data_IF_162808274614
#
_entry.id   IF_162808274614
#
_cell.length_a   1.000
_cell.length_b   1.000
_cell.length_c   1.000
_cell.angle_alpha   90.00
_cell.angle_beta   90.00
_cell.angle_gamma   90.00
#
_symmetry.space_group_name_H-M   'P 1'
#
loop_
_entity.id
_entity.type
_entity.pdbx_description
1 polymer ?
#
# COMPACT_ATOMS: atom_id res chain seq x y z
N UNK A 1 3.14 60.95 -38.59
CA UNK A 1 3.92 62.14 -38.78
C UNK A 1 5.62 61.40 -38.12
N UNK A 2 6.24 61.79 -38.77
CA UNK A 2 7.83 61.96 -38.57
C UNK A 2 8.49 60.95 -37.58
N UNK A 3 9.66 59.45 -38.09
CA UNK A 3 10.85 59.63 -38.63
C UNK A 3 12.04 60.23 -37.91
N UNK A 4 13.03 59.57 -37.66
CA UNK A 4 13.65 59.52 -37.93
C UNK A 4 15.30 58.22 -36.70
N UNK A 5 15.74 57.17 -37.86
CA UNK A 5 16.67 56.96 -38.45
C UNK A 5 18.09 57.53 -37.54
N UNK A 6 19.32 56.79 -37.32
CA UNK A 6 20.27 56.84 -37.08
C UNK A 6 21.15 55.50 -36.54
N UNK A 7 21.56 54.60 -37.24
CA UNK A 7 22.78 54.69 -37.83
C UNK A 7 23.95 54.73 -37.13
N UNK A 8 24.84 54.03 -36.90
CA UNK A 8 25.67 53.03 -37.67
C UNK A 8 27.34 52.72 -36.84
N UNK A 9 27.91 51.97 -37.49
CA UNK A 9 29.80 51.95 -37.18
C UNK A 9 30.50 51.18 -36.30
N UNK A 10 31.08 50.45 -35.97
CA UNK A 10 32.19 49.26 -36.79
C UNK A 10 33.21 48.87 -36.05
N UNK A 11 33.51 47.94 -36.23
CA UNK A 11 34.90 47.44 -36.37
C UNK A 11 35.73 47.31 -34.91
N UNK A 12 36.35 45.36 -35.71
CA UNK A 12 37.63 45.31 -34.30
C UNK A 12 37.54 43.87 -34.38
N UNK A 13 38.14 43.56 -35.33
CA UNK A 13 38.79 41.65 -35.50
C UNK A 13 39.82 41.87 -34.23
N UNK A 14 40.31 40.66 -33.93
CA UNK A 14 41.45 39.91 -33.96
C UNK A 14 41.61 38.45 -33.81
N UNK A 15 41.83 37.91 -34.61
CA UNK A 15 41.74 36.10 -33.48
C UNK A 15 43.05 36.01 -33.02
N UNK A 16 42.74 34.96 -32.08
CA UNK A 16 44.01 34.02 -32.39
C UNK A 16 43.34 32.38 -31.88
N UNK A 17 43.70 31.66 -32.68
CA UNK A 17 43.69 30.41 -32.57
C UNK A 17 45.18 29.73 -31.39
N UNK A 18 44.47 29.21 -30.65
CA UNK A 18 45.38 28.46 -29.82
C UNK A 18 44.93 27.00 -29.45
N UNK A 19 45.05 26.07 -30.23
CA UNK A 19 45.15 24.31 -30.02
C UNK A 19 46.44 24.04 -29.29
N UNK A 20 45.73 24.11 -28.08
CA UNK A 20 46.09 22.94 -27.09
C UNK A 20 45.11 21.47 -27.03
N UNK A 21 45.78 20.55 -27.75
CA UNK A 21 45.66 18.91 -27.12
C UNK A 21 46.24 18.89 -25.78
N UNK A 22 44.55 18.58 -25.01
CA UNK A 22 44.81 18.07 -23.56
C UNK A 22 43.94 17.00 -23.27
N UNK A 23 44.11 15.89 -23.41
CA UNK A 23 44.20 14.33 -22.65
C UNK A 23 43.94 14.51 -21.45
N UNK A 24 42.25 14.97 -21.04
CA UNK A 24 42.52 15.45 -19.48
C UNK A 24 41.45 14.26 -19.45
N UNK A 25 41.49 12.95 -18.43
CA UNK A 25 40.74 12.59 -18.23
C UNK A 25 39.77 12.62 -17.33
N UNK A 26 38.44 12.99 -17.79
CA UNK A 26 37.37 13.05 -17.19
C UNK A 26 36.97 12.39 -15.79
N UNK A 27 37.90 12.99 -14.93
CA UNK A 27 37.08 12.40 -13.16
C UNK A 27 35.74 12.90 -13.33
N UNK A 28 34.83 11.71 -13.07
CA UNK A 28 33.75 12.22 -12.72
C UNK A 28 33.22 12.77 -11.15
N UNK A 29 33.47 13.91 -11.59
CA UNK A 29 33.28 14.79 -9.71
C UNK A 29 31.94 14.17 -10.04
N UNK A 30 31.32 12.96 -8.95
CA UNK A 30 30.28 12.57 -8.76
C UNK A 30 29.84 13.61 -7.32
N UNK A 31 29.68 14.88 -7.01
CA UNK A 31 29.00 15.36 -5.82
C UNK A 31 28.58 14.23 -5.02
N UNK A 32 29.29 13.56 -4.11
CA UNK A 32 28.70 12.97 -2.99
C UNK A 32 27.42 13.58 -2.48
N UNK A 33 25.91 13.83 -2.90
CA UNK A 33 24.70 14.27 -2.51
C UNK A 33 24.56 13.00 -0.92
N UNK A 34 24.79 13.41 -0.04
CA UNK A 34 24.64 12.47 1.06
C UNK A 34 23.32 12.52 1.41
N UNK A 35 22.21 12.17 0.09
CA UNK A 35 20.75 11.95 0.30
C UNK A 35 21.18 10.48 0.16
N UNK A 36 20.27 9.39 1.60
CA UNK A 36 19.71 8.72 1.79
C UNK A 36 19.18 8.05 0.54
N UNK A 37 19.37 6.99 0.38
CA UNK A 37 18.29 6.20 -0.43
C UNK A 37 16.85 6.43 -0.43
N UNK A 38 15.81 6.74 -0.92
CA UNK A 38 14.62 7.11 -0.61
C UNK A 38 13.62 5.49 -1.19
N UNK A 39 13.11 4.65 -0.72
CA UNK A 39 11.85 3.92 -0.84
C UNK A 39 10.56 4.18 -0.94
N UNK A 40 9.86 4.37 -1.88
CA UNK A 40 8.01 4.63 -1.82
C UNK A 40 7.61 3.79 -1.46
N UNK A 41 6.87 3.69 -0.55
CA UNK A 41 5.70 2.84 -0.47
C UNK A 41 4.26 3.16 -0.45
N UNK A 42 3.65 2.34 -1.11
CA UNK A 42 2.23 3.10 -1.30
C UNK A 42 0.97 1.90 -1.11
N UNK A 43 0.00 2.23 -0.19
CA UNK A 43 -1.12 1.40 0.74
C UNK A 43 -2.78 2.36 -0.14
N UNK A 44 -3.45 1.79 0.45
CA UNK A 44 -4.95 2.29 0.73
C UNK A 44 -5.12 2.52 1.36
N UNK A 45 -5.63 3.86 2.46
CA UNK A 45 -5.38 4.45 3.65
C UNK A 45 -6.61 3.98 4.62
N UNK A 46 -7.18 3.55 3.64
CA UNK A 46 -8.61 3.22 5.00
C UNK A 46 -8.60 1.86 5.74
N UNK A 47 -7.77 1.63 5.86
CA UNK A 47 -7.47 -0.11 6.60
C UNK A 47 -6.79 -0.01 7.73
N UNK A 48 -7.30 0.41 8.91
CA UNK A 48 -6.64 0.56 10.14
C UNK A 48 -7.22 -1.17 10.73
N UNK A 49 -5.91 -1.72 11.46
CA UNK A 49 -5.16 -1.19 12.55
C UNK A 49 -3.67 -0.92 11.06
N UNK A 50 -3.44 -1.60 10.29
CA UNK A 50 -2.20 -2.10 8.94
C UNK A 50 -1.78 -0.15 8.85
N UNK A 51 -2.66 0.21 8.08
CA UNK A 51 -2.59 1.73 7.14
C UNK A 51 -3.78 2.57 7.24
N UNK A 52 -3.62 3.77 7.81
CA UNK A 52 -4.91 4.67 7.72
C UNK A 52 -4.35 5.81 7.38
N UNK A 53 -5.10 6.96 7.17
CA UNK A 53 -4.93 8.53 7.36
C UNK A 53 -5.41 8.79 8.84
N UNK A 54 -4.76 9.90 9.49
CA UNK A 54 -5.43 10.70 10.34
C UNK A 54 -4.70 11.85 10.77
N UNK A 55 -5.05 13.26 10.74
CA UNK A 55 -4.55 14.50 11.20
C UNK A 55 -3.61 14.61 10.02
N UNK A 56 -3.69 14.46 9.10
CA UNK A 56 -2.66 14.84 7.46
C UNK A 56 -1.23 13.68 7.87
N UNK A 57 -1.55 12.44 8.71
CA UNK A 57 -0.43 11.46 8.52
C UNK A 57 -0.91 10.04 8.18
N UNK A 58 -0.17 9.45 7.85
CA UNK A 58 -0.24 8.01 7.44
C UNK A 58 0.04 7.33 8.64
N UNK A 59 -0.65 6.25 9.56
CA UNK A 59 -1.06 5.87 10.96
C UNK A 59 -0.62 4.36 10.56
N UNK A 60 -0.07 2.90 10.97
CA UNK A 60 -0.91 1.84 11.42
C UNK A 60 0.64 0.96 11.40
N UNK A 61 0.61 -0.25 11.04
CA UNK A 61 1.49 -1.30 11.25
C UNK A 61 2.27 -0.91 10.35
N UNK A 62 1.78 -1.60 8.68
CA UNK A 62 2.16 -1.14 7.84
C UNK A 62 3.41 0.17 7.38
N UNK A 63 2.79 1.01 7.86
CA UNK A 63 3.19 2.30 7.88
C UNK A 63 5.05 2.25 8.91
N UNK A 64 4.78 1.42 10.06
CA UNK A 64 5.72 1.14 10.87
C UNK A 64 6.60 0.22 10.78
N UNK A 65 6.04 -0.81 9.69
CA UNK A 65 7.18 -1.66 9.05
C UNK A 65 7.76 -1.21 8.02
N UNK A 66 7.11 -0.52 6.89
CA UNK A 66 8.26 0.09 6.53
C UNK A 66 8.93 1.22 6.84
N UNK A 67 8.66 1.72 7.82
CA UNK A 67 9.53 3.28 7.79
C UNK A 67 10.94 1.79 9.29
N UNK A 68 10.55 0.64 9.54
CA UNK A 68 11.78 0.53 10.09
C UNK A 68 12.47 -0.85 9.33
N UNK A 69 11.82 -0.95 8.62
CA UNK A 69 12.68 -1.60 7.00
C UNK A 69 13.58 -0.91 6.22
N UNK A 70 13.16 0.46 5.95
CA UNK A 70 14.02 1.55 5.32
C UNK A 70 14.77 1.70 6.06
N UNK A 71 14.88 2.15 7.71
CA UNK A 71 16.21 2.65 7.92
C UNK A 71 16.69 1.46 8.17
N UNK A 72 16.20 -0.22 8.62
CA UNK A 72 17.26 -1.18 8.55
C UNK A 72 18.67 -1.40 7.22
N UNK A 73 17.85 -1.26 5.95
CA UNK A 73 18.31 -1.20 4.64
C UNK A 73 19.36 0.16 4.40
N UNK A 74 19.76 1.04 5.45
CA UNK A 74 20.01 2.70 5.69
C UNK A 74 19.46 3.61 4.14
N UNK A 75 17.89 3.13 4.31
CA UNK A 75 17.09 3.98 3.12
C UNK A 75 16.04 5.00 4.33
N UNK A 76 15.61 5.88 3.83
CA UNK A 76 14.45 6.43 3.95
C UNK A 76 13.09 5.84 3.56
N UNK A 77 12.12 5.57 4.33
CA UNK A 77 10.80 5.67 3.71
C UNK A 77 9.82 7.07 3.49
N UNK A 78 9.65 6.47 1.96
CA UNK A 78 8.28 7.43 1.68
C UNK A 78 6.92 7.28 2.02
N UNK A 79 6.25 7.57 2.35
CA UNK A 79 4.52 6.87 2.42
C UNK A 79 3.49 7.75 1.42
N UNK A 80 2.75 6.85 0.54
CA UNK A 80 1.91 7.70 -0.25
C UNK A 80 0.27 6.92 -0.62
N UNK A 81 -0.33 7.38 -0.37
CA UNK A 81 -2.03 6.52 -0.41
C UNK A 81 -2.25 6.80 -1.88
N UNK A 82 -3.13 5.77 -2.06
CA UNK A 82 -4.06 5.30 -3.25
C UNK A 82 -4.71 4.35 -3.37
N UNK A 83 -6.21 4.38 -4.39
CA UNK A 83 -6.92 3.06 -4.31
C UNK A 83 -5.70 1.74 -4.47
N UNK A 84 -6.54 1.07 -3.54
CA UNK A 84 -6.02 -0.53 -3.17
C UNK A 84 -5.42 -1.62 -5.07
N UNK A 85 -7.04 -1.09 -5.75
CA UNK A 85 -6.69 -1.58 -7.15
C UNK A 85 -5.73 -0.94 -8.28
N UNK A 86 -5.36 0.38 -7.62
CA UNK A 86 -4.19 0.67 -8.40
C UNK A 86 -2.60 0.72 -8.07
N UNK A 87 -2.69 -0.30 -6.98
CA UNK A 87 -1.39 -0.13 -5.98
C UNK A 87 -0.43 -1.08 -7.32
N UNK A 88 -0.98 -1.92 -7.75
CA UNK A 88 -0.22 -3.01 -8.62
C UNK A 88 0.27 -2.13 -9.64
N UNK A 89 -0.63 -1.90 -10.68
CA UNK A 89 -0.26 -1.08 -11.65
C UNK A 89 0.96 -0.13 -11.83
N UNK A 90 0.77 1.17 -10.24
CA UNK A 90 1.59 1.69 -9.82
C UNK A 90 3.09 1.28 -9.69
N UNK A 91 3.39 0.09 -9.33
CA UNK A 91 4.70 -0.40 -8.67
C UNK A 91 5.16 -1.25 -10.35
N UNK A 92 4.14 -1.63 -11.13
CA UNK A 92 4.58 -2.01 -12.27
C UNK A 92 5.18 -1.24 -13.35
N UNK A 93 4.59 0.18 -12.99
CA UNK A 93 4.77 1.30 -13.50
C UNK A 93 5.74 2.28 -13.03
N UNK A 94 6.47 1.84 -12.11
CA UNK A 94 7.39 2.42 -11.45
C UNK A 94 7.22 3.99 -10.88
N UNK A 95 6.40 3.79 -10.70
CA UNK A 95 5.63 5.24 -9.75
C UNK A 95 6.01 5.11 -8.16
N UNK A 96 5.80 4.16 -7.57
CA UNK A 96 6.37 3.50 -6.53
C UNK A 96 7.13 2.59 -6.31
N UNK A 97 8.24 2.09 -5.68
CA UNK A 97 9.07 0.63 -5.20
C UNK A 97 8.51 -0.33 -4.66
N UNK A 98 7.52 -0.24 -3.72
CA UNK A 98 6.75 -1.32 -2.63
C UNK A 98 5.34 -0.77 -2.82
N UNK A 99 4.51 -2.38 -2.23
CA UNK A 99 3.30 -2.08 -1.72
C UNK A 99 3.38 -2.68 -0.41
N UNK A 100 2.87 -1.82 0.78
CA UNK A 100 2.68 -2.74 1.94
C UNK A 100 1.18 -1.40 2.46
N UNK A 101 0.09 -2.30 2.24
CA UNK A 101 -1.34 -2.54 2.30
C UNK A 101 -2.17 -3.62 2.44
N UNK A 102 -1.25 -4.23 3.65
CA UNK A 102 -2.42 -5.51 4.06
C UNK A 102 -2.60 -6.49 2.63
N UNK A 103 -1.29 -6.47 1.94
CA UNK A 103 -1.39 -7.00 0.69
C UNK A 103 -1.16 -8.52 0.97
N UNK A 104 -2.89 -9.46 0.51
CA UNK A 104 -2.49 -10.42 0.52
C UNK A 104 -2.09 -11.88 -0.42
N UNK A 105 -1.45 -12.32 -0.32
CA UNK A 105 -0.36 -13.28 -1.20
C UNK A 105 -1.71 -13.90 -1.99
N UNK A 106 -1.83 -13.67 -2.98
CA UNK A 106 -2.69 -14.68 -3.88
C UNK A 106 -2.08 -15.28 -5.55
N UNK A 107 -1.96 -16.31 -5.48
CA UNK A 107 -1.60 -17.34 -7.40
C UNK A 107 -1.76 -15.71 -8.40
N UNK A 108 -2.88 -15.17 -9.03
CA UNK A 108 -3.23 -13.91 -9.67
C UNK A 108 -2.00 -12.84 -9.36
N UNK A 109 -1.88 -12.79 -8.10
CA UNK A 109 -0.41 -11.27 -7.71
C UNK A 109 1.05 -11.60 -7.95
N UNK A 110 1.31 -13.20 -7.64
CA UNK A 110 2.57 -13.66 -7.85
C UNK A 110 2.87 -13.86 -9.39
N UNK A 111 1.61 -13.45 -10.31
CA UNK A 111 1.73 -13.56 -11.79
C UNK A 111 2.62 -12.19 -11.83
N UNK A 112 1.86 -11.22 -11.26
CA UNK A 112 2.12 -10.23 -11.83
C UNK A 112 3.56 -8.99 -10.85
N UNK A 113 3.36 -9.81 -9.80
CA UNK A 113 4.20 -8.99 -8.79
C UNK A 113 5.19 -9.94 -8.03
N UNK A 114 6.21 -9.77 -7.11
CA UNK A 114 6.97 -10.41 -6.43
C UNK A 114 6.30 -9.92 -4.92
N UNK A 115 6.57 -11.06 -3.86
CA UNK A 115 6.47 -10.78 -2.83
C UNK A 115 7.50 -11.27 -1.77
N UNK A 116 7.82 -9.88 -0.87
CA UNK A 116 8.93 -10.44 0.20
C UNK A 116 8.25 -12.11 1.16
N UNK A 117 9.02 -12.35 2.05
CA UNK A 117 8.18 -13.07 3.11
C UNK A 117 7.83 -12.71 3.93
N UNK A 118 6.25 -13.58 4.25
CA UNK A 118 5.20 -13.08 4.92
C UNK A 118 5.56 -12.42 6.40
N UNK A 119 4.94 -11.10 6.57
CA UNK A 119 4.93 -10.90 7.61
C UNK A 119 3.55 -10.89 8.82
N UNK A 120 2.63 -11.13 7.84
CA UNK A 120 1.60 -11.35 8.51
C UNK A 120 0.48 -12.19 8.44
N UNK A 121 -0.42 -12.53 9.36
CA UNK A 121 -1.59 -13.38 8.78
C UNK A 121 -2.57 -12.81 9.16
N UNK A 122 -4.06 -12.97 8.09
CA UNK A 122 -5.04 -12.16 8.10
C UNK A 122 -6.42 -13.41 7.65
N UNK A 123 -7.40 -13.41 8.05
CA UNK A 123 -8.37 -14.17 8.73
C UNK A 123 -9.59 -13.54 7.54
N UNK A 124 -10.66 -14.07 6.47
CA UNK A 124 -11.34 -13.03 5.71
C UNK A 124 -12.52 -13.10 6.80
N UNK A 125 -13.29 -12.40 6.55
CA UNK A 125 -15.05 -12.28 7.74
C UNK A 125 -15.65 -11.38 6.83
N UNK A 126 -16.83 -11.77 7.88
CA UNK A 126 -18.22 -10.71 7.47
C UNK A 126 -18.80 -10.18 8.36
N UNK A 127 -18.99 -8.80 8.21
CA UNK A 127 -19.33 -7.85 8.89
C UNK A 127 -20.97 -7.60 8.82
N UNK A 128 -21.65 -8.07 9.46
CA UNK A 128 -23.09 -7.45 9.49
C UNK A 128 -23.89 -6.58 10.37
N UNK A 129 -25.34 -6.15 9.99
CA UNK A 129 -25.35 -5.69 10.94
C UNK A 129 -26.16 -6.56 12.30
N UNK A 130 -25.92 -6.15 13.65
CA UNK A 130 -26.14 -6.58 15.07
C UNK A 130 -27.54 -7.56 14.82
N UNK A 131 -28.52 -7.04 14.37
CA UNK A 131 -29.94 -7.70 14.30
C UNK A 131 -29.96 -8.72 13.03
N UNK A 132 -29.05 -9.04 12.27
CA UNK A 132 -28.39 -10.30 11.51
C UNK A 132 -28.42 -11.24 12.10
N UNK A 133 -29.38 -12.63 11.86
CA UNK A 133 -29.01 -13.84 12.71
C UNK A 133 -29.29 -15.14 11.56
N UNK A 134 -29.27 -14.21 10.40
CA UNK A 134 -29.24 -15.83 9.30
C UNK A 134 -28.25 -15.69 8.68
N UNK A 135 -26.98 -14.79 8.60
CA UNK A 135 -25.89 -14.54 7.89
C UNK A 135 -24.60 -15.44 9.08
N UNK A 136 -24.28 -16.68 8.97
CA UNK A 136 -23.41 -17.11 9.83
C UNK A 136 -22.41 -18.03 9.24
N UNK A 137 -22.34 -18.49 7.85
CA UNK A 137 -21.38 -19.14 7.13
C UNK A 137 -21.51 -18.78 5.93
N UNK A 138 -20.38 -19.36 5.22
CA UNK A 138 -19.63 -18.95 3.44
C UNK A 138 -20.90 -19.17 2.73
N UNK A 139 -21.46 -20.40 3.42
CA UNK A 139 -22.57 -20.54 2.45
C UNK A 139 -23.63 -19.24 2.35
N UNK A 140 -24.04 -18.61 3.23
CA UNK A 140 -25.18 -18.11 3.57
C UNK A 140 -24.46 -16.08 2.55
N UNK A 141 -23.69 -15.92 2.05
CA UNK A 141 -23.45 -15.32 1.15
C UNK A 141 -24.27 -15.52 -0.04
N UNK A 142 -24.58 -16.51 -0.52
CA UNK A 142 -24.97 -16.93 -1.90
C UNK A 142 -26.81 -16.19 -1.64
N UNK A 143 -26.47 -15.23 -3.02
CA UNK A 143 -27.87 -14.26 -3.43
C UNK A 143 -28.51 -13.35 -2.52
N UNK A 144 -27.01 -12.83 -1.49
CA UNK A 144 -26.85 -11.20 -0.97
C UNK A 144 -26.42 -10.12 -1.96
N UNK A 145 -26.95 -9.16 -1.45
CA UNK A 145 -26.41 -7.95 -1.73
C UNK A 145 -24.85 -7.52 -0.41
N UNK A 146 -23.52 -7.99 -0.83
CA UNK A 146 -22.33 -7.48 -1.04
C UNK A 146 -21.63 -6.53 -0.76
N UNK A 147 -20.50 -6.08 -0.21
CA UNK A 147 -20.00 -5.02 0.09
C UNK A 147 -18.63 -5.41 -0.16
N UNK A 148 -17.74 -4.75 -0.68
CA UNK A 148 -16.18 -5.07 -0.75
C UNK A 148 -15.31 -4.49 -1.64
N UNK A 149 -13.80 -3.89 -1.16
CA UNK A 149 -13.23 -3.33 -1.71
C UNK A 149 -13.08 -3.61 -2.91
N UNK A 150 -12.85 -2.83 -3.99
CA UNK A 150 -12.15 -3.01 -5.17
C UNK A 150 -10.80 -3.74 -5.19
N UNK A 151 -10.74 -4.96 -6.11
CA UNK A 151 -9.18 -5.59 -6.34
C UNK A 151 -9.61 -6.35 -5.42
N UNK A 152 -10.05 -6.65 -3.41
CA UNK A 152 -9.58 -7.81 -2.97
C UNK A 152 -9.70 -8.97 -2.63
N UNK A 153 -9.83 -10.02 -1.69
CA UNK A 153 -10.19 -11.01 -1.87
C UNK A 153 -11.46 -11.41 -1.40
N UNK A 154 -12.17 -10.60 -0.65
CA UNK A 154 -13.14 -10.32 -0.32
C UNK A 154 -14.22 -10.21 -1.37
N UNK A 155 -13.74 -9.31 -2.39
CA UNK A 155 -14.58 -8.64 -3.49
C UNK A 155 -14.54 -9.92 -4.62
N UNK A 156 -13.30 -10.46 -4.45
CA UNK A 156 -13.20 -12.23 -5.12
C UNK A 156 -14.33 -12.80 -5.24
N UNK A 157 -13.87 -13.62 -3.96
CA UNK A 157 -14.64 -14.70 -3.03
C UNK A 157 -16.60 -14.18 -3.00
N UNK A 158 -16.56 -13.26 -3.17
CA UNK A 158 -18.15 -13.19 -3.30
C UNK A 158 -18.75 -13.02 -4.91
N UNK A 159 -18.00 -12.61 -5.41
CA UNK A 159 -18.43 -12.67 -6.88
C UNK A 159 -18.33 -14.20 -7.19
N UNK A 160 -17.60 -15.21 -6.78
CA UNK A 160 -17.67 -16.59 -6.75
C UNK A 160 -18.93 -17.17 -6.20
N UNK A 161 -19.84 -16.37 -5.53
CA UNK A 161 -20.95 -17.08 -4.89
C UNK A 161 -22.56 -16.94 -5.55
N UNK A 162 -22.89 -17.65 -5.50
CA UNK A 162 -24.19 -17.81 -7.03
C UNK A 162 -25.26 -16.63 -6.28
N UNK A 163 -25.89 -16.23 -7.40
CA UNK A 163 -26.72 -15.05 -7.56
C UNK A 163 -26.44 -14.00 -6.30
N UNK A 164 -25.08 -13.95 -6.13
CA UNK A 164 -24.70 -12.34 -5.13
C UNK A 164 -24.24 -11.12 -5.86
N UNK A 165 -25.12 -10.26 -5.40
CA UNK A 165 -24.84 -8.65 -6.33
C UNK A 165 -23.71 -8.21 -5.08
N UNK A 166 -22.76 -7.99 -5.52
CA UNK A 166 -21.60 -7.28 -5.57
C UNK A 166 -21.52 -5.76 -5.45
N UNK A 167 -21.17 -5.29 -4.70
CA UNK A 167 -21.16 -3.51 -4.77
C UNK A 167 -19.77 -3.06 -4.53
N UNK A 168 -19.04 -2.76 -5.03
CA UNK A 168 -17.74 -2.59 -4.98
C UNK A 168 -17.17 -1.26 -4.84
N UNK A 169 -16.31 -0.71 -3.56
CA UNK A 169 -15.99 0.60 -3.24
C UNK A 169 -14.44 0.65 -3.20
N UNK A 170 -14.00 2.13 -3.15
CA UNK A 170 -12.66 2.27 -3.21
C UNK A 170 -12.16 2.40 -1.59
N UNK A 171 -13.02 2.74 -0.88
CA UNK A 171 -12.79 3.19 0.70
C UNK A 171 -13.79 2.08 2.00
N UNK A 172 -13.43 1.57 2.86
CA UNK A 172 -13.51 0.90 3.75
C UNK A 172 -15.13 1.52 4.33
N UNK A 173 -15.14 3.11 4.75
CA UNK A 173 -16.06 2.97 5.89
C UNK A 173 -17.08 3.93 4.63
N UNK A 174 -17.62 3.49 3.21
CA UNK A 174 -17.94 3.99 2.56
C UNK A 174 -19.48 2.56 2.55
N UNK A 175 -18.35 1.27 2.56
CA UNK A 175 -18.81 0.29 2.65
C UNK A 175 -19.75 -0.27 3.94
N UNK A 176 -19.32 0.40 4.98
CA UNK A 176 -19.98 -0.23 6.07
C UNK A 176 -20.95 0.96 6.36
N UNK A 177 -21.13 2.41 5.74
CA UNK A 177 -22.31 3.36 6.06
C UNK A 177 -23.04 2.52 5.78
N UNK A 178 -22.75 2.30 4.09
CA UNK A 178 -24.00 1.19 3.17
C UNK A 178 -24.42 -0.17 3.93
N UNK A 179 -23.81 -1.06 4.76
CA UNK A 179 -24.24 -1.99 5.52
C UNK A 179 -25.14 -1.00 6.80
N UNK A 180 -24.77 -0.27 7.30
CA UNK A 180 -25.39 0.45 8.28
C UNK A 180 -27.22 0.88 7.96
N UNK A 181 -27.03 1.13 6.93
CA UNK A 181 -28.14 1.61 5.75
C UNK A 181 -28.65 0.59 5.03
N UNK A 182 -28.64 -0.12 5.65
CA UNK A 182 -29.30 -1.82 4.91
C UNK A 182 -28.90 -1.89 3.25
N UNK A 183 -28.19 -0.96 2.43
CA UNK A 183 -28.03 -1.01 0.99
C UNK A 183 -27.33 -1.91 0.76
N UNK A 184 -26.76 -2.92 1.81
CA UNK A 184 -25.77 -4.32 1.56
C UNK A 184 -26.29 -4.85 2.79
N UNK A 185 -26.10 -6.33 2.69
CA UNK A 185 -26.46 -7.31 3.77
C UNK A 185 -25.32 -7.66 4.48
N UNK A 186 -24.10 -7.73 3.72
CA UNK A 186 -22.46 -8.22 4.09
C UNK A 186 -21.75 -7.23 3.68
N UNK A 187 -20.51 -6.90 4.58
CA UNK A 187 -19.59 -6.46 4.32
C UNK A 187 -18.28 -7.46 3.89
N UNK A 188 -17.29 -7.60 3.58
CA UNK A 188 -16.20 -8.64 3.39
C UNK A 188 -15.13 -7.77 3.71
N UNK A 189 -14.38 -8.20 4.87
CA UNK A 189 -13.09 -7.45 5.45
C UNK A 189 -12.44 -8.70 6.34
N UNK A 190 -11.01 -8.35 6.40
CA UNK A 190 -10.39 -8.97 7.01
C UNK A 190 -10.25 -8.61 8.88
N UNK A 191 -10.61 -9.23 9.60
CA UNK A 191 -10.55 -9.55 10.88
C UNK A 191 -10.38 -8.44 11.64
N UNK A 192 -8.90 -8.24 11.40
CA UNK A 192 -8.06 -6.91 12.69
C UNK A 192 -9.32 -6.16 12.02
N UNK A 193 -9.15 -5.60 10.30
CA UNK A 193 -9.87 -4.55 10.29
C UNK A 193 -11.25 -4.45 10.68
N UNK A 194 -12.38 -5.46 10.29
CA UNK A 194 -13.24 -5.44 10.86
C UNK A 194 -13.73 -5.13 12.42
N UNK A 195 -12.71 -5.63 13.26
CA UNK A 195 -12.88 -5.15 14.76
C UNK A 195 -12.25 -3.85 14.68
N UNK A 196 -11.36 -3.55 14.13
CA UNK A 196 -11.15 -1.76 14.36
C UNK A 196 -12.26 -1.04 14.37
N UNK A 197 -12.96 -1.41 13.46
CA UNK A 197 -13.87 -0.68 13.02
C UNK A 197 -15.04 -0.62 14.32
N UNK A 198 -15.47 -1.73 14.26
CA UNK A 198 -16.38 -1.92 15.04
C UNK A 198 -16.21 -1.51 16.61
N UNK A 199 -14.62 -1.68 16.97
CA UNK A 199 -14.23 -1.47 18.43
C UNK A 199 -14.06 0.33 18.72
N UNK A 200 -13.18 0.83 17.64
CA UNK A 200 -12.52 2.39 17.53
C UNK A 200 -13.25 2.97 17.27
N UNK A 201 -14.29 2.91 16.72
CA UNK A 201 -15.00 3.82 15.07
C UNK A 201 -16.16 3.33 16.20
N UNK A 202 -16.77 2.77 17.34
CA UNK A 202 -18.09 2.49 17.74
C UNK A 202 -18.79 2.44 16.68
N UNK A 203 -19.22 1.42 15.83
CA UNK A 203 -19.88 0.59 15.09
C UNK A 203 -20.72 -0.14 15.54
N UNK A 204 -21.43 -0.17 16.98
CA UNK A 204 -21.99 -0.74 17.74
C UNK A 204 -23.32 -1.52 17.16
N UNK A 205 -23.69 -1.21 15.81
CA UNK A 205 -24.79 -1.60 15.71
C UNK A 205 -24.43 -2.38 14.58
N UNK A 206 -23.14 -2.70 14.44
CA UNK A 206 -22.53 -4.19 13.42
C UNK A 206 -21.94 -4.91 14.25
N UNK A 207 -21.70 -6.24 14.05
CA UNK A 207 -20.86 -7.39 14.45
C UNK A 207 -20.00 -8.34 13.13
N UNK A 208 -18.68 -8.38 13.76
CA UNK A 208 -18.54 -9.71 12.82
C UNK A 208 -18.67 -11.21 13.00
N UNK A 209 -19.10 -11.32 11.78
CA UNK A 209 -18.92 -12.71 11.81
C UNK A 209 -18.34 -14.25 11.43
N UNK A 210 -17.46 -14.40 12.33
CA UNK A 210 -16.43 -15.25 12.19
C UNK A 210 -16.92 -16.73 11.20
N UNK A 211 -16.36 -16.86 9.81
CA UNK A 211 -16.72 -17.80 9.50
C UNK A 211 -15.62 -18.87 8.86
N UNK A 212 -14.55 -18.83 9.62
CA UNK A 212 -13.74 -19.34 9.46
C UNK A 212 -12.97 -19.62 8.13
N UNK A 213 -12.74 -18.91 7.65
CA UNK A 213 -12.56 -18.88 5.96
C UNK A 213 -11.02 -18.56 5.94
N UNK A 214 -10.24 -19.34 4.85
CA UNK A 214 -8.77 -19.24 4.88
C UNK A 214 -8.14 -17.99 5.36
N UNK A 215 -6.96 -18.52 5.91
CA UNK A 215 -5.93 -17.31 6.53
C UNK A 215 -5.04 -16.83 5.59
N UNK A 216 -4.53 -16.06 5.27
CA UNK A 216 -4.17 -15.41 4.08
C UNK A 216 -2.79 -14.85 4.42
N UNK A 217 -2.06 -15.24 4.05
CA UNK A 217 -0.48 -14.62 4.12
C UNK A 217 -0.37 -13.08 3.60
N UNK A 218 0.16 -11.91 4.40
CA UNK A 218 0.20 -10.84 3.69
C UNK A 218 1.60 -10.37 4.01
N UNK A 219 2.14 -9.66 2.75
CA UNK A 219 3.34 -9.71 2.44
C UNK A 219 3.52 -8.24 1.63
N UNK A 220 4.74 -7.66 1.83
CA UNK A 220 5.18 -6.84 1.05
C UNK A 220 5.05 -6.75 -0.27
N UNK A 221 4.80 -5.93 -1.54
CA UNK A 221 4.61 -6.25 -2.52
C UNK A 221 5.42 -5.71 -3.60
N UNK A 222 6.50 -6.41 -4.25
CA UNK A 222 7.70 -5.42 -4.83
C UNK A 222 7.21 -5.88 -6.79
N UNK A 223 8.76 -5.24 -7.37
CA UNK A 223 8.32 -5.74 -8.73
C UNK A 223 9.35 -6.55 -9.07
N UNK A 224 8.54 -7.87 -9.92
CA UNK A 224 9.44 -8.95 -10.13
C UNK A 224 11.31 -8.84 -10.35
N UNK A 225 11.35 -7.45 -11.45
CA UNK A 225 12.85 -7.62 -12.13
C UNK A 225 13.59 -6.73 -10.57
N UNK A 226 13.34 -6.07 -9.48
CA UNK A 226 13.78 -5.65 -8.61
C UNK A 226 14.18 -6.85 -7.46
N UNK A 227 15.12 -7.62 -8.12
CA UNK A 227 15.36 -9.16 -7.35
C UNK A 227 16.21 -8.57 -6.01
N UNK A 228 17.10 -7.07 -5.82
CA UNK A 228 18.07 -7.06 -5.14
C UNK A 228 17.27 -6.22 -4.02
N UNK A 229 15.78 -5.42 -4.31
CA UNK A 229 15.35 -4.90 -3.25
C UNK A 229 14.41 -6.00 -2.70
N UNK A 230 14.03 -6.85 -3.11
CA UNK A 230 13.61 -8.17 -2.54
C UNK A 230 14.63 -8.60 -1.43
N UNK A 231 15.83 -9.05 -2.02
CA UNK A 231 16.83 -9.64 -0.95
C UNK A 231 17.08 -8.64 0.16
N UNK A 232 17.09 -7.43 0.15
CA UNK A 232 17.45 -6.48 0.94
C UNK A 232 16.22 -6.65 2.05
N UNK A 233 14.52 -6.50 1.57
CA UNK A 233 13.92 -6.18 2.15
C UNK A 233 13.55 -7.74 2.94
N UNK A 234 13.75 -8.77 2.72
CA UNK A 234 13.83 -9.97 3.41
C UNK A 234 14.79 -10.19 4.08
N UNK A 235 15.92 -9.67 4.12
CA UNK A 235 16.98 -9.51 5.10
C UNK A 235 16.65 -8.40 6.33
N UNK A 236 16.18 -7.22 6.06
CA UNK A 236 15.32 -6.23 6.98
C UNK A 236 14.58 -7.42 7.71
N UNK A 237 13.49 -7.57 7.49
CA UNK A 237 12.42 -8.41 7.82
C UNK A 237 12.94 -9.55 8.77
N UNK A 238 13.89 -10.46 8.42
CA UNK A 238 14.45 -11.18 9.24
C UNK A 238 14.97 -10.60 9.98
N UNK A 239 16.27 -9.56 10.33
CA UNK A 239 16.76 -9.07 11.21
C UNK A 239 15.91 -7.97 12.33
N UNK A 240 14.28 -7.64 11.71
CA UNK A 240 13.71 -6.92 12.62
C UNK A 240 12.96 -8.07 12.91
N UNK A 241 12.49 -9.21 13.17
CA UNK A 241 12.21 -10.38 13.92
C UNK A 241 13.18 -10.97 14.96
N UNK A 242 14.25 -11.11 14.50
CA UNK A 242 15.74 -11.38 15.66
C UNK A 242 15.58 -10.70 16.64
N UNK A 243 16.07 -8.73 16.17
CA UNK A 243 16.20 -8.24 16.80
C UNK A 243 15.15 -7.73 18.33
N UNK A 244 13.67 -8.47 17.81
CA UNK A 244 12.64 -8.12 18.23
C UNK A 244 11.94 -6.64 18.27
N UNK A 245 12.21 -5.83 17.50
CA UNK A 245 11.33 -4.51 16.91
C UNK A 245 10.41 -5.05 16.17
N UNK A 246 10.09 -6.27 15.21
CA UNK A 246 8.68 -6.78 14.97
C UNK A 246 8.04 -6.92 16.06
N UNK A 247 8.06 -7.48 17.06
CA UNK A 247 7.50 -8.06 17.76
C UNK A 247 7.24 -6.64 18.85
N UNK A 248 7.49 -5.75 18.85
CA UNK A 248 6.98 -4.49 19.03
C UNK A 248 6.10 -3.86 18.62
N UNK A 249 6.41 -3.64 16.70
CA UNK A 249 5.10 -3.18 16.24
C UNK A 249 4.28 -4.01 16.54
N UNK A 250 4.19 -5.53 16.23
CA UNK A 250 2.68 -5.78 16.57
C UNK A 250 1.98 -5.90 17.81
N UNK A 251 2.61 -5.82 18.72
CA UNK A 251 2.01 -5.48 20.05
C UNK A 251 1.42 -4.30 19.98
N UNK A 252 2.63 -3.25 19.55
CA UNK A 252 1.63 -2.22 19.61
C UNK A 252 0.35 -1.67 18.72
N UNK A 253 0.34 -2.43 17.87
CA UNK A 253 -1.09 -2.74 16.58
C UNK A 253 -1.87 -3.62 17.00
N UNK A 254 -1.49 -4.55 17.20
CA UNK A 254 -2.77 -5.79 17.72
C UNK A 254 -2.43 -6.06 18.86
N UNK A 255 -1.84 -5.36 19.64
CA UNK A 255 -2.02 -5.97 21.11
C UNK A 255 -0.95 -7.76 21.64
N UNK A 256 -1.45 -7.81 22.65
CA UNK A 256 -0.46 -9.33 22.80
C UNK A 256 -1.31 -10.15 22.38
N UNK A 257 -0.94 -11.31 21.25
CA UNK A 257 -1.77 -12.36 21.33
C UNK A 257 -2.14 -13.10 22.27
N UNK A 258 -3.29 -13.49 22.89
CA UNK A 258 -3.74 -14.50 23.67
C UNK A 258 -3.31 -15.60 23.28
#
# INVERSE_FOLDING_TARGET
>A
MKWKKGAALLLGAMLTVGLIAGCGNSADNGGKTDGKKVITFAAETTYPPFEYAEDDKYKGFDVDLSNALAKEMGAEAKFVSMGFDALIPALQGKQIDAIASGLVITKEREEKIAFTDPYYEVSLTMVVRKDENNIKSEADIAGKTVAAQIGTTGAMLAKEKPGTTVKEFDAIPNMLQDLQNGNVQIVMLDEPVARYYIQKMNMDNLKVVDIGLQHHKVAIGLRKDDKQLLADMNKALAKLKENGEYDKLTKKWFGTSK
#
